data_IF_116177411679
#
_entry.id   IF_116177411679
#
_cell.length_a   1.000
_cell.length_b   1.000
_cell.length_c   1.000
_cell.angle_alpha   90.00
_cell.angle_beta   90.00
_cell.angle_gamma   90.00
#
_symmetry.space_group_name_H-M   'P 1'
#
loop_
_entity.id
_entity.type
_entity.pdbx_description
1 polymer ?
#
# COMPACT_ATOMS: atom_id res chain seq x y z
N UNK A 1 -28.44 14.76 -2.08
CA UNK A 1 -27.66 14.38 -1.63
C UNK A 1 -25.90 15.29 -1.84
N UNK A 2 -25.05 15.43 -1.14
CA UNK A 2 -23.78 16.21 -1.60
C UNK A 2 -22.89 15.78 -2.45
N UNK A 3 -23.09 15.92 -3.55
CA UNK A 3 -22.09 16.17 -4.57
C UNK A 3 -20.43 15.90 -4.15
N UNK A 4 -20.31 14.60 -3.96
CA UNK A 4 -18.79 14.51 -3.38
C UNK A 4 -18.08 15.01 -4.73
N UNK A 5 -17.21 16.39 -4.92
CA UNK A 5 -16.68 16.31 -5.77
C UNK A 5 -15.14 15.36 -5.73
N UNK A 6 -14.94 15.14 -7.10
CA UNK A 6 -13.90 14.52 -7.55
C UNK A 6 -12.31 14.15 -7.00
N UNK A 7 -12.27 15.24 -6.66
CA UNK A 7 -11.26 16.50 -6.05
C UNK A 7 -11.25 15.60 -4.64
N UNK A 8 -12.12 15.78 -3.85
CA UNK A 8 -12.44 15.34 -2.23
C UNK A 8 -12.62 13.73 -2.60
N UNK A 9 -12.73 12.89 -3.51
CA UNK A 9 -12.59 11.34 -3.66
C UNK A 9 -10.71 11.13 -3.91
N UNK A 10 -10.20 11.93 -4.68
CA UNK A 10 -9.23 11.65 -5.00
C UNK A 10 -8.45 11.83 -3.53
N UNK A 11 -8.72 12.69 -3.03
CA UNK A 11 -7.82 12.96 -1.91
C UNK A 11 -8.13 11.94 -1.14
N UNK A 12 -8.96 11.37 -0.51
CA UNK A 12 -9.96 9.96 0.38
C UNK A 12 -8.60 9.41 -0.49
N UNK A 13 -8.59 8.83 -1.53
CA UNK A 13 -8.05 8.04 -2.10
C UNK A 13 -6.05 7.66 -2.11
N UNK A 14 -6.05 8.78 -2.37
CA UNK A 14 -4.18 9.36 -2.01
C UNK A 14 -3.73 9.20 -0.33
N UNK A 15 -5.03 9.98 0.46
CA UNK A 15 -4.62 9.49 2.03
C UNK A 15 -4.66 8.25 2.70
N UNK A 16 -5.54 7.56 1.74
CA UNK A 16 -5.72 6.23 2.08
C UNK A 16 -4.58 5.32 1.76
N UNK A 17 -3.98 5.45 0.36
CA UNK A 17 -2.55 5.00 0.06
C UNK A 17 -1.25 5.39 0.89
N UNK A 18 -1.16 7.20 1.42
CA UNK A 18 -0.34 6.84 2.18
C UNK A 18 -0.41 6.70 3.64
N UNK A 19 -1.44 6.16 4.52
CA UNK A 19 -1.75 5.36 5.79
C UNK A 19 -1.38 4.15 5.36
N UNK A 20 -2.09 3.73 4.46
CA UNK A 20 -1.68 2.08 4.46
C UNK A 20 0.26 1.76 4.24
N UNK A 21 0.52 2.36 3.38
CA UNK A 21 1.90 2.44 2.95
C UNK A 21 2.59 2.79 3.79
N UNK A 22 2.14 3.68 4.87
CA UNK A 22 2.92 4.00 6.41
C UNK A 22 2.93 2.43 7.45
N UNK A 23 1.71 2.02 7.36
CA UNK A 23 1.71 0.62 7.89
C UNK A 23 2.75 -0.37 7.45
N UNK A 24 2.46 -0.16 6.30
CA UNK A 24 3.19 -1.70 5.37
C UNK A 24 4.66 -1.63 5.76
N UNK A 25 5.17 0.13 5.88
CA UNK A 25 6.78 0.27 5.92
C UNK A 25 7.21 0.11 7.89
N UNK A 26 6.37 0.65 8.99
CA UNK A 26 6.36 -0.63 9.69
C UNK A 26 6.28 -1.90 10.10
N UNK A 27 5.42 -2.47 9.46
CA UNK A 27 5.33 -4.12 9.63
C UNK A 27 7.09 -4.26 8.77
N UNK A 28 7.42 -3.96 7.83
CA UNK A 28 8.53 -4.48 6.98
C UNK A 28 10.04 -4.23 8.17
N UNK A 29 9.90 -3.05 8.82
CA UNK A 29 10.53 -2.45 9.91
C UNK A 29 10.92 -3.71 11.17
N UNK A 30 9.99 -3.92 11.34
CA UNK A 30 9.75 -5.34 12.33
C UNK A 30 10.44 -6.77 11.92
N UNK A 31 11.04 -7.01 10.49
CA UNK A 31 11.30 -7.83 10.23
C UNK A 31 10.43 -8.82 9.85
N UNK A 32 9.40 -8.87 9.64
CA UNK A 32 8.22 -9.98 9.20
C UNK A 32 8.43 -11.08 8.26
N UNK A 33 7.48 -12.34 8.64
CA UNK A 33 7.42 -13.35 8.24
C UNK A 33 7.27 -13.52 6.71
N UNK A 34 8.05 -14.54 5.78
CA UNK A 34 8.25 -14.78 4.33
C UNK A 34 6.39 -14.88 3.99
N UNK A 35 5.76 -15.30 4.92
CA UNK A 35 4.19 -15.21 4.43
C UNK A 35 3.20 -13.67 4.64
N UNK A 36 3.75 -12.80 5.84
CA UNK A 36 3.78 -11.78 5.43
C UNK A 36 4.36 -10.79 4.90
N UNK A 37 4.99 -10.96 4.38
CA UNK A 37 5.31 -10.76 3.08
C UNK A 37 4.76 -10.86 1.72
N UNK A 38 4.55 -11.93 1.43
CA UNK A 38 3.87 -12.23 0.78
C UNK A 38 2.16 -11.91 0.66
N UNK A 39 1.78 -11.49 1.87
CA UNK A 39 0.35 -10.91 2.42
C UNK A 39 0.60 -9.42 1.71
N UNK A 40 1.38 -8.25 1.85
CA UNK A 40 1.96 -6.98 1.75
C UNK A 40 1.78 -7.07 0.12
N UNK A 41 3.11 -7.65 -0.13
CA UNK A 41 2.96 -7.53 -1.97
C UNK A 41 1.32 -8.07 -2.14
N UNK A 42 0.69 -9.19 -2.38
CA UNK A 42 -0.56 -8.85 -2.51
C UNK A 42 -1.46 -8.14 -2.43
N UNK A 43 -1.00 -6.98 -1.60
CA UNK A 43 -2.50 -5.82 -1.14
C UNK A 43 -1.99 -4.86 -1.86
N UNK A 44 -0.37 -4.72 -1.66
CA UNK A 44 0.19 -3.73 -2.89
C UNK A 44 -0.32 -3.30 -4.56
N UNK A 45 0.22 -4.73 -4.94
CA UNK A 45 -0.42 -5.19 -6.12
C UNK A 45 -2.30 -4.73 -6.38
N UNK A 46 -2.96 -5.05 -5.44
CA UNK A 46 -4.54 -4.54 -5.32
C UNK A 46 -4.84 -2.50 -5.26
N UNK A 47 -3.32 -2.07 -4.73
CA UNK A 47 -4.04 -1.16 -4.37
C UNK A 47 -3.08 -0.11 -5.38
N UNK A 48 -2.59 -0.19 -5.66
CA UNK A 48 -1.43 0.45 -6.82
C UNK A 48 -0.99 0.06 -7.75
N UNK A 49 -0.79 0.50 -9.17
CA UNK A 49 -1.17 -0.86 -10.24
C UNK A 49 0.41 -0.85 -10.64
N UNK A 50 1.43 0.16 -9.99
CA UNK A 50 2.74 -0.10 -10.47
C UNK A 50 3.28 -0.34 -8.79
N UNK A 51 3.15 -1.54 -8.32
CA UNK A 51 2.99 -1.86 -6.99
C UNK A 51 4.46 -3.05 -7.24
N UNK A 52 5.03 -3.45 -8.23
CA UNK A 52 5.50 -4.37 -8.20
C UNK A 52 7.45 -3.48 -8.01
N UNK A 53 7.15 -2.15 -8.50
CA UNK A 53 8.66 -1.23 -8.40
C UNK A 53 8.95 -1.17 -6.68
N UNK A 54 7.84 -1.03 -5.89
CA UNK A 54 7.54 -0.83 -4.41
C UNK A 54 8.01 -2.17 -3.66
N UNK A 55 7.06 -3.41 -4.19
CA UNK A 55 7.63 -4.68 -4.08
C UNK A 55 9.34 -5.11 -3.74
N UNK A 56 9.59 -5.03 -4.73
CA UNK A 56 10.93 -4.90 -5.18
C UNK A 56 11.90 -4.18 -4.50
N UNK A 57 11.47 -2.88 -4.20
CA UNK A 57 13.00 -1.91 -3.64
C UNK A 57 12.22 -2.17 -2.00
N UNK A 58 11.82 -2.84 -1.43
CA UNK A 58 10.80 -3.10 -0.35
C UNK A 58 11.33 -4.46 0.14
N UNK A 59 11.86 -5.04 -1.16
CA UNK A 59 12.85 -6.40 -0.02
C UNK A 59 11.08 -7.92 0.25
N UNK A 60 9.96 -7.36 -0.63
CA UNK A 60 9.07 -7.78 -0.12
C UNK A 60 8.61 -9.71 -1.04
N UNK A 61 9.09 -9.85 -1.68
CA UNK A 61 9.50 -10.81 -2.52
C UNK A 61 10.67 -11.47 -2.36
N UNK A 62 10.54 -12.75 -1.72
CA UNK A 62 11.44 -13.62 -1.39
C UNK A 62 11.03 -15.41 -1.32
#
# INVERSE_FOLDING_TARGET
>A
MPVISERHQELKRRRHRKKVYAKFKAIIAKNPSNDEKRRIAGKLRKLTPAAEELIQRWGLES
#
